data_IF_952821047067
#
_entry.id   IF_952821047067
#
_cell.length_a   1.000
_cell.length_b   1.000
_cell.length_c   1.000
_cell.angle_alpha   90.00
_cell.angle_beta   90.00
_cell.angle_gamma   90.00
#
_symmetry.space_group_name_H-M   'P 1'
#
loop_
_entity.id
_entity.type
_entity.pdbx_description
1 polymer ?
#
# COMPACT_ATOMS: atom_id res chain seq x y z
N UNK A 1 -22.45 6.06 -13.51
CA UNK A 1 -21.93 5.99 -12.07
C UNK A 1 -21.36 8.06 -11.35
N UNK A 2 -21.96 8.22 -10.83
CA UNK A 2 -22.23 10.16 -11.04
C UNK A 2 -20.78 10.21 -9.89
N UNK A 3 -19.36 11.05 -11.05
CA UNK A 3 -18.53 11.63 -11.01
C UNK A 3 -17.89 12.72 -9.31
N UNK A 4 -18.00 12.06 -8.33
CA UNK A 4 -18.35 12.95 -7.04
C UNK A 4 -16.40 13.78 -7.52
N UNK A 5 -16.28 14.13 -7.92
CA UNK A 5 -15.51 15.08 -8.37
C UNK A 5 -15.87 16.50 -8.36
N UNK A 6 -15.97 17.71 -7.48
CA UNK A 6 -16.05 18.37 -7.81
C UNK A 6 -15.60 19.40 -9.06
N UNK A 7 -15.95 20.18 -9.42
CA UNK A 7 -15.77 20.63 -11.32
C UNK A 7 -13.92 21.67 -11.07
N UNK A 8 -14.20 22.04 -9.45
CA UNK A 8 -13.32 22.97 -9.69
C UNK A 8 -11.83 22.07 -9.49
N UNK A 9 -11.83 21.25 -9.07
CA UNK A 9 -10.84 20.54 -8.96
C UNK A 9 -10.21 19.46 -10.31
N UNK A 10 -10.47 19.08 -11.09
CA UNK A 10 -11.00 18.64 -12.12
C UNK A 10 -9.63 19.36 -13.37
N UNK A 11 -10.03 20.62 -13.02
CA UNK A 11 -8.53 21.51 -13.94
C UNK A 11 -7.26 22.21 -13.06
N UNK A 12 -7.50 21.97 -11.84
CA UNK A 12 -6.26 22.32 -10.90
C UNK A 12 -4.98 21.30 -11.09
N UNK A 13 -3.79 22.38 -11.19
CA UNK A 13 -2.71 21.94 -11.40
C UNK A 13 -2.17 20.65 -10.09
N UNK A 14 -2.73 20.84 -9.53
CA UNK A 14 -2.67 19.33 -8.53
C UNK A 14 -3.25 18.08 -8.82
N UNK A 15 -4.38 18.40 -9.33
CA UNK A 15 -4.96 17.23 -9.53
C UNK A 15 -4.72 16.81 -10.90
N UNK A 16 -3.70 17.23 -12.13
CA UNK A 16 -3.60 16.96 -13.06
C UNK A 16 -2.27 16.05 -13.03
N UNK A 17 -1.72 16.93 -11.87
CA UNK A 17 0.18 16.28 -11.20
C UNK A 17 -0.53 14.88 -10.32
N UNK A 18 -1.39 15.18 -9.83
CA UNK A 18 -1.35 14.15 -8.79
C UNK A 18 -2.31 12.75 -10.06
N UNK A 19 -2.74 13.07 -10.58
CA UNK A 19 -3.50 12.20 -11.75
C UNK A 19 -2.18 11.62 -13.18
N UNK A 20 -1.56 12.00 -13.22
CA UNK A 20 -0.18 12.03 -13.82
C UNK A 20 0.63 11.27 -13.16
N UNK A 21 1.15 11.47 -12.08
CA UNK A 21 1.90 10.52 -10.84
C UNK A 21 1.54 9.81 -10.46
N UNK A 22 -0.13 8.93 -10.46
CA UNK A 22 -0.72 7.93 -10.27
C UNK A 22 -0.49 6.96 -11.42
N UNK A 23 -0.98 7.77 -12.68
CA UNK A 23 -0.81 6.33 -13.77
C UNK A 23 0.70 6.01 -14.04
N UNK A 24 1.39 7.01 -13.61
CA UNK A 24 2.90 6.86 -14.50
C UNK A 24 3.45 5.78 -13.09
N UNK A 25 2.67 5.74 -11.55
CA UNK A 25 3.00 4.89 -10.56
C UNK A 25 2.94 3.77 -10.93
N UNK A 26 1.69 3.11 -11.20
CA UNK A 26 0.53 2.30 -11.74
C UNK A 26 1.40 1.66 -12.87
N UNK A 27 1.30 2.39 -14.04
CA UNK A 27 2.13 2.13 -14.92
C UNK A 27 3.81 1.26 -15.09
N UNK A 28 4.70 2.12 -13.72
CA UNK A 28 5.82 1.37 -13.31
C UNK A 28 6.31 0.88 -12.26
N UNK A 29 6.54 -0.22 -12.49
CA UNK A 29 6.86 -1.10 -11.39
C UNK A 29 7.96 -0.59 -10.88
N UNK A 30 9.35 -0.21 -11.55
CA UNK A 30 10.70 0.81 -10.39
C UNK A 30 9.95 1.98 -9.55
N UNK A 31 8.74 2.19 -10.22
CA UNK A 31 8.25 3.90 -9.21
C UNK A 31 7.28 3.52 -8.28
N UNK A 32 6.56 2.35 -8.35
CA UNK A 32 6.39 1.37 -7.11
C UNK A 32 7.19 0.69 -6.19
N UNK A 33 8.52 0.23 -6.43
CA UNK A 33 9.19 -0.24 -5.78
C UNK A 33 10.15 1.46 -4.73
N UNK A 34 9.90 2.40 -5.81
CA UNK A 34 10.41 3.36 -5.01
C UNK A 34 10.27 3.83 -3.58
N UNK A 35 8.38 4.49 -4.20
CA UNK A 35 7.25 4.79 -2.63
C UNK A 35 7.36 3.64 -2.04
N UNK A 36 7.75 2.40 -1.95
CA UNK A 36 7.85 1.48 -1.19
C UNK A 36 9.04 1.29 0.06
N UNK A 37 10.30 1.98 -1.10
CA UNK A 37 11.84 2.05 -0.67
C UNK A 37 11.95 3.17 0.45
N UNK A 38 10.79 4.24 0.50
CA UNK A 38 10.72 5.64 0.95
C UNK A 38 10.35 5.22 2.71
N UNK A 39 10.26 4.09 3.16
CA UNK A 39 9.12 3.80 4.18
C UNK A 39 9.79 5.01 5.16
N UNK A 40 10.54 5.53 5.62
CA UNK A 40 10.53 5.95 6.93
C UNK A 40 9.79 6.34 7.49
N UNK A 41 8.69 6.43 7.47
CA UNK A 41 7.55 6.92 8.15
C UNK A 41 6.83 5.71 8.81
N UNK A 42 6.75 4.94 8.10
CA UNK A 42 6.43 3.63 9.33
C UNK A 42 7.21 3.74 10.27
N UNK A 43 8.52 4.01 10.75
CA UNK A 43 9.31 4.29 12.11
C UNK A 43 8.80 5.30 12.13
N UNK A 44 7.68 6.57 11.69
CA UNK A 44 6.80 7.50 12.45
C UNK A 44 5.48 7.09 13.03
N UNK A 45 4.83 6.41 12.61
CA UNK A 45 3.64 5.54 13.12
C UNK A 45 3.81 4.67 13.98
N UNK A 46 5.43 3.57 14.27
CA UNK A 46 5.14 2.51 15.19
C UNK A 46 5.95 3.56 16.60
N UNK A 47 6.43 4.44 16.61
CA UNK A 47 6.70 5.21 18.08
C UNK A 47 5.28 5.72 18.69
N UNK A 48 4.48 5.94 17.80
CA UNK A 48 3.38 6.61 18.84
C UNK A 48 2.56 5.57 19.27
N UNK A 49 2.05 5.40 20.13
CA UNK A 49 0.59 4.40 20.78
C UNK A 49 -0.45 4.92 20.25
N UNK A 50 -0.79 5.89 19.86
CA UNK A 50 -2.10 5.92 19.08
C UNK A 50 -2.30 5.07 17.71
N UNK A 51 -1.20 4.98 17.09
CA UNK A 51 -1.22 4.49 15.45
C UNK A 51 -0.96 2.80 15.38
N UNK A 52 -0.31 2.10 17.11
CA UNK A 52 -0.12 1.24 16.50
C UNK A 52 -0.80 0.05 16.16
N UNK A 53 -2.11 -0.06 15.95
CA UNK A 53 -2.95 -0.57 15.43
C UNK A 53 -3.31 -0.60 13.68
N UNK A 54 -2.92 0.43 13.44
CA UNK A 54 -2.81 1.08 11.60
C UNK A 54 -1.15 0.44 11.38
N UNK A 55 -0.37 0.37 12.20
CA UNK A 55 1.21 -0.25 11.39
C UNK A 55 1.25 -1.21 10.70
N UNK A 56 0.51 -2.78 11.02
CA UNK A 56 0.27 -4.20 10.73
C UNK A 56 -0.61 -3.54 8.99
N UNK A 57 -1.46 -3.17 9.63
CA UNK A 57 -2.38 -3.21 7.90
C UNK A 57 -1.32 -2.34 6.88
N UNK A 58 -0.80 -1.30 7.67
CA UNK A 58 -0.07 -0.04 6.73
C UNK A 58 1.37 -1.11 5.98
N UNK A 59 1.86 -1.67 6.71
CA UNK A 59 2.90 -2.30 5.96
C UNK A 59 2.44 -3.80 5.14
N UNK A 60 1.42 -4.12 5.76
CA UNK A 60 0.14 -5.45 4.66
C UNK A 60 0.37 -4.63 3.32
N UNK A 61 -0.04 -3.48 3.37
CA UNK A 61 -0.43 -2.53 1.91
C UNK A 61 0.68 -2.09 0.85
N UNK A 62 1.99 -2.10 2.06
CA UNK A 62 3.32 -1.97 1.71
C UNK A 62 4.01 -2.85 0.84
N UNK A 63 3.57 -4.18 1.20
CA UNK A 63 3.70 -5.48 0.66
C UNK A 63 3.30 -5.80 -0.16
N UNK A 64 1.91 -5.73 -0.45
CA UNK A 64 0.80 -5.82 -1.19
C UNK A 64 1.50 -5.34 -2.71
N UNK A 65 1.29 -3.84 -2.91
CA UNK A 65 1.82 -2.69 -3.94
C UNK A 65 3.14 -3.72 -4.41
N UNK A 66 4.23 -3.92 -3.81
CA UNK A 66 5.25 -4.45 -4.07
C UNK A 66 5.28 -6.20 -4.65
N UNK A 67 4.56 -6.49 -4.37
CA UNK A 67 3.98 -8.23 -5.14
C UNK A 67 3.69 -7.84 -6.36
N UNK A 68 2.66 -7.10 -5.96
CA UNK A 68 1.97 -6.59 -7.70
C UNK A 68 2.36 -5.61 -8.60
N UNK A 69 3.38 -4.90 -8.12
CA UNK A 69 4.65 -4.37 -9.12
C UNK A 69 5.24 -5.52 -9.56
N UNK A 70 5.97 -6.18 -8.91
CA UNK A 70 6.89 -7.64 -9.71
C UNK A 70 5.64 -8.19 -10.22
N UNK A 71 4.58 -8.64 -10.20
CA UNK A 71 3.32 -9.60 -10.82
C UNK A 71 3.21 -10.69 -10.36
N UNK A 72 3.82 -10.88 -8.92
CA UNK A 72 4.04 -12.25 -8.10
C UNK A 72 2.19 -12.67 -7.83
N UNK A 73 1.32 -10.89 -7.34
CA UNK A 73 0.10 -11.03 -6.99
C UNK A 73 -0.84 -10.24 -7.92
N UNK A 74 -1.96 -10.94 -8.27
CA UNK A 74 -3.25 -9.97 -9.08
C UNK A 74 -4.42 -10.00 -8.82
N UNK A 75 -4.91 -10.87 -7.35
CA UNK A 75 -6.05 -10.70 -6.50
C UNK A 75 -6.68 -9.34 -6.01
N UNK A 76 -6.61 -8.42 -6.55
CA UNK A 76 -7.15 -7.25 -6.19
C UNK A 76 -7.81 -6.54 -7.31
N UNK A 77 -8.89 -5.45 -6.96
CA UNK A 77 -9.39 -4.77 -8.14
C UNK A 77 -8.76 -3.58 -8.35
N UNK A 78 -9.05 -3.30 -9.64
CA UNK A 78 -8.20 -2.14 -10.15
C UNK A 78 -8.63 -0.57 -9.28
N UNK A 79 -9.54 -0.92 -8.95
CA UNK A 79 -10.42 0.21 -8.63
C UNK A 79 -9.46 0.41 -6.96
N UNK A 80 -9.41 -0.93 -5.76
CA UNK A 80 -9.03 -0.87 -4.44
C UNK A 80 -7.50 -0.75 -4.96
N UNK A 81 -6.56 -1.06 -5.70
CA UNK A 81 -5.16 -0.94 -6.41
C UNK A 81 -5.08 0.69 -6.27
N UNK A 82 -5.92 1.49 -7.09
CA UNK A 82 -5.42 2.66 -7.09
C UNK A 82 -5.82 3.28 -6.26
N UNK A 83 -6.61 3.19 -5.37
CA UNK A 83 -7.44 3.70 -4.01
C UNK A 83 -5.77 3.84 -2.77
N UNK A 84 -5.36 2.30 -2.72
CA UNK A 84 -4.31 2.05 -2.19
C UNK A 84 -2.81 2.55 -2.72
N UNK A 85 -2.76 2.49 -3.76
CA UNK A 85 -1.43 3.57 -4.26
C UNK A 85 -1.38 4.78 -4.16
N UNK A 86 -3.15 5.26 -4.23
CA UNK A 86 -3.18 6.95 -4.31
C UNK A 86 -2.94 7.54 -2.81
N UNK A 87 -3.35 6.48 -1.66
CA UNK A 87 -3.37 7.07 -0.26
C UNK A 87 -1.42 6.53 -0.12
N UNK A 88 -0.79 5.65 -0.30
CA UNK A 88 0.74 5.86 -0.11
C UNK A 88 0.99 6.79 -0.87
N UNK A 89 0.75 7.05 -2.04
CA UNK A 89 1.80 8.12 -2.91
C UNK A 89 1.21 9.37 -2.08
N UNK A 90 0.55 9.66 -1.60
CA UNK A 90 0.57 10.94 -1.32
C UNK A 90 0.64 10.71 0.61
N UNK A 91 0.97 9.80 1.10
CA UNK A 91 1.75 9.46 2.43
C UNK A 91 3.26 9.86 2.04
N UNK A 92 3.85 8.88 1.32
CA UNK A 92 5.12 9.05 0.98
C UNK A 92 5.74 10.12 0.31
N UNK A 93 5.03 11.00 -0.87
CA UNK A 93 5.57 11.88 -1.55
C UNK A 93 6.11 12.59 -0.80
N UNK A 94 7.08 13.45 -0.87
CA UNK A 94 7.88 14.33 -0.30
C UNK A 94 7.53 15.88 -0.66
N UNK A 95 6.25 15.98 -1.89
CA UNK A 95 5.55 16.79 -2.54
C UNK A 95 4.27 17.73 -1.67
N UNK A 96 3.68 16.50 -1.02
CA UNK A 96 2.22 17.26 -0.72
C UNK A 96 2.60 17.87 0.99
N UNK A 97 4.31 17.93 1.30
CA UNK A 97 4.06 18.59 2.23
C UNK A 97 3.72 20.21 2.12
N UNK A 98 3.00 20.79 1.11
CA UNK A 98 2.89 21.97 0.60
C UNK A 98 1.93 22.72 0.27
N UNK A 99 0.92 22.29 0.47
CA UNK A 99 -0.40 23.11 0.84
C UNK A 99 -0.41 23.27 2.17
N UNK A 100 -0.84 22.30 2.95
CA UNK A 100 -1.37 22.04 4.30
C UNK A 100 -0.05 22.91 5.34
N UNK A 101 1.04 22.76 5.11
CA UNK A 101 1.91 23.29 6.04
C UNK A 101 1.51 24.69 6.20
N UNK A 102 0.92 25.41 5.31
CA UNK A 102 0.94 27.03 5.11
C UNK A 102 -0.23 27.53 6.19
N UNK A 103 -1.04 26.46 6.72
CA UNK A 103 -2.23 26.91 7.63
C UNK A 103 -1.53 26.10 9.30
N UNK A 104 -1.48 25.34 9.61
CA UNK A 104 -0.54 25.04 10.73
C UNK A 104 -0.84 23.12 11.39
N UNK A 105 -1.68 23.04 10.71
CA UNK A 105 -2.50 21.85 11.83
C UNK A 105 -2.49 20.71 10.55
N UNK A 106 -1.52 20.35 9.34
CA UNK A 106 -1.26 19.09 7.85
C UNK A 106 -1.19 17.82 8.50
N UNK A 107 -0.42 17.59 9.29
CA UNK A 107 0.02 16.41 9.57
C UNK A 107 -1.52 14.68 9.67
N UNK A 108 -2.19 15.53 10.17
CA UNK A 108 -3.49 14.57 10.74
C UNK A 108 -4.36 13.98 9.56
N UNK A 109 -4.28 14.48 8.39
CA UNK A 109 -5.72 14.52 7.32
C UNK A 109 -4.75 12.98 6.25
N UNK A 110 -3.60 13.22 6.30
CA UNK A 110 -2.88 12.57 5.27
C UNK A 110 -2.90 10.58 6.24
N UNK A 111 -2.67 10.82 7.06
CA UNK A 111 -2.92 9.50 7.96
C UNK A 111 -4.32 9.08 8.68
N UNK A 112 -4.91 10.01 8.11
CA UNK A 112 -6.25 9.57 8.38
C UNK A 112 -7.16 9.08 7.06
N UNK A 113 -6.63 9.52 6.01
CA UNK A 113 -6.85 8.87 4.63
C UNK A 113 -6.04 7.98 4.13
N UNK A 114 -4.99 8.10 4.84
CA UNK A 114 -4.19 6.26 5.18
C UNK A 114 -5.17 5.35 6.00
N UNK A 115 -5.40 5.43 7.25
CA UNK A 115 -6.02 4.48 7.80
C UNK A 115 -7.21 4.57 7.74
N UNK A 116 -8.06 5.30 7.10
CA UNK A 116 -9.30 5.09 6.28
C UNK A 116 -9.04 4.00 5.48
N UNK A 117 -8.09 4.19 3.89
CA UNK A 117 -7.97 3.31 3.47
C UNK A 117 -7.71 2.07 3.56
N UNK A 118 -6.54 1.46 4.39
CA UNK A 118 -6.17 0.30 4.78
C UNK A 118 -7.42 -0.43 5.58
N UNK A 119 -8.43 0.10 6.38
CA UNK A 119 -9.53 -0.10 6.70
C UNK A 119 -10.78 -0.10 5.75
N UNK A 120 -10.79 0.33 4.47
CA UNK A 120 -11.26 0.19 3.79
C UNK A 120 -10.99 -1.28 2.99
N UNK A 121 -10.17 -1.46 2.41
CA UNK A 121 -9.29 -2.80 1.83
C UNK A 121 -9.00 -3.86 2.98
N UNK A 122 -9.59 -3.71 3.80
CA UNK A 122 -9.24 -4.64 5.26
C UNK A 122 -8.91 -6.55 4.61
N UNK A 123 -10.16 -6.62 3.81
CA UNK A 123 -10.38 -7.88 3.17
C UNK A 123 -9.73 -8.39 1.79
N UNK A 124 -9.14 -6.78 1.42
CA UNK A 124 -8.35 -7.04 -0.13
C UNK A 124 -6.80 -7.44 1.22
N UNK A 125 -6.42 -6.89 1.90
CA UNK A 125 -5.03 -7.17 2.48
C UNK A 125 -5.17 -8.43 3.36
N UNK A 126 -6.41 -8.69 3.69
CA UNK A 126 -6.50 -10.49 4.70
C UNK A 126 -6.46 -11.07 3.31
N UNK A 127 -7.34 -11.63 2.20
CA UNK A 127 -6.97 -12.52 1.28
C UNK A 127 -5.14 -12.20 0.89
N UNK A 128 -4.93 -11.18 0.56
CA UNK A 128 -3.26 -10.94 0.22
C UNK A 128 -2.34 -11.40 1.57
N UNK A 129 -2.35 -11.19 2.66
CA UNK A 129 -1.99 -11.81 3.87
C UNK A 129 -2.09 -13.58 3.81
N UNK A 130 -3.19 -14.15 3.41
CA UNK A 130 -3.48 -15.31 3.42
C UNK A 130 -2.69 -16.23 1.90
N UNK A 131 -2.62 -15.25 0.71
CA UNK A 131 -1.28 -15.69 0.02
C UNK A 131 -0.07 -15.28 0.18
N UNK A 132 0.48 -14.62 0.75
CA UNK A 132 1.97 -14.31 1.45
C UNK A 132 2.31 -15.36 2.70
N UNK A 133 1.24 -15.97 2.98
CA UNK A 133 1.27 -17.62 4.16
C UNK A 133 1.19 -18.47 3.12
N UNK A 134 0.40 -18.89 2.21
CA UNK A 134 0.67 -19.83 1.30
C UNK A 134 2.29 -19.91 0.56
N UNK A 135 2.15 -18.89 0.21
CA UNK A 135 3.69 -18.95 -0.61
C UNK A 135 4.92 -18.92 0.23
N UNK A 136 4.88 -18.82 1.33
CA UNK A 136 5.61 -19.36 2.09
C UNK A 136 6.15 -20.51 2.29
N UNK A 137 4.88 -21.42 2.77
CA UNK A 137 4.84 -22.36 3.12
C UNK A 137 5.36 -23.75 2.13
N UNK A 138 4.90 -23.11 0.76
CA UNK A 138 5.50 -23.98 -0.61
C UNK A 138 6.78 -23.24 -0.77
N UNK A 139 7.72 -22.76 -0.47
CA UNK A 139 8.85 -22.76 -0.35
C UNK A 139 9.52 -23.14 0.48
N UNK A 140 9.58 -23.96 1.81
CA UNK A 140 9.94 -24.71 2.72
C UNK A 140 9.08 -26.05 2.47
N UNK A 141 9.49 -26.88 1.56
CA UNK A 141 9.05 -28.41 1.41
C UNK A 141 9.32 -28.78 2.10
N UNK A 142 8.69 -29.39 3.62
CA UNK A 142 8.86 -30.86 4.30
C UNK A 142 9.54 -31.61 4.14
N UNK A 143 11.17 -31.52 4.72
CA UNK A 143 11.83 -32.76 4.55
C UNK A 143 11.30 -34.08 3.58
N UNK A 144 11.48 -34.30 2.79
CA UNK A 144 10.64 -35.54 2.47
C UNK A 144 11.44 -36.92 3.52
N UNK A 145 10.59 -37.18 4.09
CA UNK A 145 10.48 -37.82 5.22
C UNK A 145 10.96 -39.31 4.40
N UNK A 146 12.10 -39.65 4.17
CA UNK A 146 12.25 -40.95 3.19
C UNK A 146 12.07 -42.13 4.23
N UNK A 147 11.01 -43.23 3.96
CA UNK A 147 10.47 -44.37 4.52
C UNK A 147 11.67 -44.83 5.27
N UNK A 148 12.12 -44.68 6.33
CA UNK A 148 13.00 -45.09 7.57
C UNK A 148 13.62 -46.71 6.16
N UNK A 149 14.84 -47.12 6.86
CA UNK A 149 15.38 -48.34 6.13
C UNK A 149 13.97 -49.57 6.85
N UNK A 150 13.94 -50.23 5.46
CA UNK A 150 12.71 -51.30 5.72
C UNK A 150 13.65 -51.96 6.91
N UNK A 151 12.91 -52.27 8.33
CA UNK A 151 13.44 -53.32 8.84
C UNK A 151 13.44 -54.69 8.64
N UNK A 152 14.81 -55.42 8.33
CA UNK A 152 15.33 -56.76 7.75
C UNK A 152 14.82 -57.29 8.81
#
# INVERSE_FOLDING_TARGET
MAEKTPPRLLNSWAYQKAKHAVNATLGSPAKLLELVSNARILNVLGNNERFSDIVEPVKTAFRLLKRYAKGDYRDISKESLALLATSVIYFVMPIDLIPDFLLGLGFLDDISLLAWTVNALSQDLDRFTEWEKAQAEESDPEPLLLPGPAKD
#
